data_IF_687795847923
#
_entry.id   IF_687795847923
#
_cell.length_a   1.000
_cell.length_b   1.000
_cell.length_c   1.000
_cell.angle_alpha   90.00
_cell.angle_beta   90.00
_cell.angle_gamma   90.00
#
_symmetry.space_group_name_H-M   'P 1'
#
loop_
_entity.id
_entity.type
_entity.pdbx_description
1 polymer ?
#
# COMPACT_ATOMS: atom_id res chain seq x y z
N UNK A 1 -55.74 -45.89 -24.45
CA UNK A 1 -55.04 -45.84 -25.92
C UNK A 1 -53.84 -44.90 -26.25
N UNK A 2 -53.05 -45.26 -26.57
CA UNK A 2 -52.27 -46.85 -26.92
C UNK A 2 -50.54 -46.41 -26.17
N UNK A 3 -49.71 -47.72 -25.62
CA UNK A 3 -48.49 -47.46 -25.63
C UNK A 3 -48.23 -48.30 -26.72
N UNK A 4 -47.17 -48.26 -27.69
CA UNK A 4 -45.94 -49.34 -27.63
C UNK A 4 -44.67 -48.46 -27.31
N UNK A 5 -43.79 -48.83 -25.67
CA UNK A 5 -42.55 -49.76 -26.27
C UNK A 5 -41.67 -49.88 -27.25
N UNK A 6 -40.53 -49.71 -26.78
CA UNK A 6 -39.75 -50.59 -26.59
C UNK A 6 -37.95 -50.28 -26.90
N UNK A 7 -37.58 -49.82 -26.13
CA UNK A 7 -36.02 -50.64 -25.85
C UNK A 7 -35.06 -50.03 -25.26
N UNK A 8 -34.07 -50.78 -24.23
CA UNK A 8 -32.95 -50.16 -24.00
C UNK A 8 -31.80 -49.96 -25.02
N UNK A 9 -30.79 -49.31 -24.48
CA UNK A 9 -29.50 -49.42 -24.54
C UNK A 9 -28.45 -48.08 -23.92
N UNK A 10 -27.76 -48.62 -23.16
CA UNK A 10 -27.06 -47.30 -22.15
C UNK A 10 -26.23 -46.45 -23.31
N UNK A 11 -25.59 -45.12 -22.89
CA UNK A 11 -24.43 -44.37 -23.47
C UNK A 11 -24.34 -43.27 -22.53
N UNK A 12 -23.67 -43.60 -21.23
CA UNK A 12 -22.92 -42.70 -20.62
C UNK A 12 -22.00 -41.69 -21.74
N UNK A 13 -22.43 -40.78 -21.36
CA UNK A 13 -21.87 -39.42 -21.80
C UNK A 13 -22.69 -38.22 -21.60
N UNK A 14 -23.28 -38.04 -20.38
CA UNK A 14 -24.10 -36.53 -19.49
C UNK A 14 -23.21 -36.11 -18.59
N UNK A 15 -22.33 -36.27 -18.06
CA UNK A 15 -21.25 -35.78 -16.88
C UNK A 15 -19.87 -35.48 -17.48
N UNK A 16 -20.33 -34.25 -18.50
CA UNK A 16 -19.33 -33.96 -19.37
C UNK A 16 -19.90 -32.14 -19.93
N UNK A 17 -20.44 -31.51 -19.07
CA UNK A 17 -21.20 -30.47 -19.96
C UNK A 17 -21.22 -29.27 -18.46
N UNK A 18 -20.40 -29.38 -17.73
CA UNK A 18 -20.49 -28.44 -16.60
C UNK A 18 -18.84 -27.75 -15.25
N UNK A 19 -17.59 -28.44 -16.64
CA UNK A 19 -16.52 -27.71 -16.38
C UNK A 19 -16.26 -27.78 -17.58
N UNK A 20 -15.98 -26.45 -17.69
CA UNK A 20 -15.61 -25.25 -18.67
C UNK A 20 -15.71 -23.89 -18.42
N UNK A 21 -14.86 -23.26 -18.40
CA UNK A 21 -14.58 -21.83 -18.13
C UNK A 21 -13.64 -21.37 -17.67
N UNK A 22 -12.62 -21.98 -16.51
CA UNK A 22 -10.91 -21.36 -16.61
C UNK A 22 -10.22 -21.65 -18.00
N UNK A 23 -9.86 -20.69 -18.84
CA UNK A 23 -8.98 -20.55 -19.91
C UNK A 23 -7.58 -20.10 -18.62
N UNK A 24 -7.12 -21.75 -18.64
CA UNK A 24 -5.70 -20.78 -17.84
C UNK A 24 -5.27 -21.10 -19.75
N UNK A 25 -4.47 -19.74 -20.40
CA UNK A 25 -3.21 -19.92 -21.70
C UNK A 25 -2.71 -21.21 -20.96
N UNK A 26 -2.72 -22.10 -22.44
CA UNK A 26 -1.44 -23.22 -22.04
C UNK A 26 -0.44 -22.48 -22.27
N UNK A 27 0.68 -23.01 -21.56
CA UNK A 27 1.99 -22.77 -21.01
C UNK A 27 3.02 -23.01 -22.68
N UNK A 28 3.79 -21.68 -23.06
CA UNK A 28 4.46 -21.81 -23.63
C UNK A 28 5.10 -23.28 -24.31
N UNK A 29 4.72 -23.23 -25.39
CA UNK A 29 5.19 -24.77 -26.26
C UNK A 29 6.62 -24.66 -26.74
N UNK A 30 7.24 -24.18 -25.59
CA UNK A 30 9.06 -23.85 -25.50
C UNK A 30 9.47 -24.82 -24.77
N UNK A 31 9.56 -26.10 -24.76
CA UNK A 31 10.38 -27.49 -23.32
C UNK A 31 9.13 -28.47 -23.99
N UNK A 32 8.08 -28.93 -24.30
CA UNK A 32 7.60 -30.27 -24.72
C UNK A 32 8.17 -31.03 -25.28
N UNK A 33 9.35 -31.26 -26.07
CA UNK A 33 10.03 -32.05 -26.18
C UNK A 33 11.35 -32.66 -25.28
N UNK A 34 11.09 -32.06 -24.24
CA UNK A 34 11.95 -32.40 -22.87
C UNK A 34 11.96 -33.35 -21.25
N UNK A 35 10.16 -33.48 -21.81
CA UNK A 35 10.11 -34.50 -20.39
C UNK A 35 10.55 -35.80 -20.89
N UNK A 36 11.32 -36.48 -20.90
CA UNK A 36 12.08 -37.46 -20.19
C UNK A 36 11.33 -37.94 -19.09
N UNK A 37 10.78 -39.12 -19.06
CA UNK A 37 9.69 -39.89 -18.31
C UNK A 37 10.63 -40.45 -17.44
N UNK A 38 11.55 -40.46 -17.26
CA UNK A 38 13.25 -41.27 -16.50
C UNK A 38 13.17 -40.03 -15.45
N UNK A 39 13.02 -39.64 -14.47
CA UNK A 39 13.44 -39.05 -13.70
C UNK A 39 13.80 -39.59 -12.51
N UNK A 40 15.23 -40.24 -12.08
CA UNK A 40 15.99 -40.67 -10.96
C UNK A 40 16.06 -38.93 -10.57
N UNK A 41 16.20 -38.38 -9.79
CA UNK A 41 15.30 -39.07 -8.21
C UNK A 41 16.22 -38.48 -7.14
N UNK A 42 17.34 -37.98 -7.11
CA UNK A 42 17.87 -37.38 -6.22
C UNK A 42 18.23 -35.62 -6.42
N UNK A 43 16.96 -35.15 -5.76
CA UNK A 43 16.44 -34.32 -5.59
C UNK A 43 17.64 -33.25 -4.13
N UNK A 44 18.51 -32.33 -4.48
CA UNK A 44 19.45 -31.89 -3.71
C UNK A 44 19.06 -30.69 -3.02
N UNK A 45 18.58 -30.30 -1.97
CA UNK A 45 18.33 -29.07 -1.42
C UNK A 45 19.58 -28.35 -1.04
N UNK A 46 19.56 -26.99 -1.49
CA UNK A 46 20.57 -26.11 -1.87
C UNK A 46 20.09 -25.06 -1.19
N UNK A 47 19.52 -24.59 0.43
CA UNK A 47 19.54 -23.31 0.99
C UNK A 47 20.45 -22.01 0.14
N UNK A 48 20.24 -20.85 -0.38
CA UNK A 48 20.80 -20.09 -0.90
C UNK A 48 20.42 -18.59 0.13
N UNK A 49 21.55 -17.91 0.51
CA UNK A 49 20.93 -16.57 1.40
C UNK A 49 21.52 -15.48 0.78
N UNK A 50 20.55 -14.49 1.27
CA UNK A 50 20.72 -13.04 0.77
C UNK A 50 22.30 -12.72 0.51
N UNK A 51 22.83 -11.79 0.22
CA UNK A 51 24.27 -11.74 0.31
C UNK A 51 24.22 -9.96 -0.22
N UNK A 52 23.81 -9.17 -1.16
CA UNK A 52 22.98 -8.45 -1.10
C UNK A 52 21.93 -7.37 -1.29
N UNK A 53 22.19 -6.49 -0.53
CA UNK A 53 20.69 -5.66 -0.41
C UNK A 53 20.45 -4.06 -1.25
N UNK A 54 19.38 -4.02 -1.66
CA UNK A 54 19.38 -2.58 -2.37
C UNK A 54 17.74 -2.37 -2.29
N UNK A 55 17.67 -0.91 -2.67
CA UNK A 55 16.00 -0.14 -2.84
C UNK A 55 16.13 0.28 -4.11
N UNK A 56 14.88 0.17 -4.34
CA UNK A 56 14.42 0.94 -5.98
C UNK A 56 13.12 1.56 -5.87
N UNK A 57 13.28 2.77 -5.86
CA UNK A 57 12.45 3.97 -5.61
C UNK A 57 11.81 4.44 -6.86
N UNK A 58 10.54 4.07 -7.33
CA UNK A 58 9.56 4.38 -8.16
C UNK A 58 8.61 5.82 -7.89
N UNK A 59 9.23 6.85 -8.95
CA UNK A 59 8.83 7.97 -8.81
C UNK A 59 7.59 7.95 -10.03
N UNK A 60 6.08 8.47 -9.20
CA UNK A 60 5.36 8.43 -10.72
C UNK A 60 5.46 9.76 -10.66
N UNK A 61 5.79 10.95 -11.37
CA UNK A 61 5.70 12.21 -11.71
C UNK A 61 3.76 13.09 -11.87
N UNK A 62 2.94 11.90 -12.50
CA UNK A 62 1.57 12.14 -13.06
C UNK A 62 1.01 12.48 -11.73
N UNK A 63 1.41 11.57 -10.32
CA UNK A 63 0.97 11.89 -9.16
C UNK A 63 1.94 11.95 -8.05
N UNK A 64 2.70 13.19 -8.06
CA UNK A 64 2.91 13.61 -7.00
C UNK A 64 2.41 13.43 -5.38
N UNK A 65 3.34 13.71 -4.46
CA UNK A 65 2.73 13.31 -3.37
C UNK A 65 1.46 14.72 -2.53
N UNK A 66 1.38 15.72 -2.83
CA UNK A 66 0.30 16.82 -3.07
C UNK A 66 -0.44 16.40 -3.50
N UNK A 67 -0.66 15.49 -4.69
CA UNK A 67 -2.05 14.90 -5.95
C UNK A 67 -2.77 13.91 -4.83
N UNK A 68 -1.86 13.00 -4.23
CA UNK A 68 -2.59 11.92 -3.93
C UNK A 68 -4.02 12.04 -3.19
N UNK A 69 -5.02 11.05 -3.30
CA UNK A 69 -6.00 10.92 -2.86
C UNK A 69 -6.58 10.38 -1.85
N UNK A 70 -5.81 10.48 -0.65
CA UNK A 70 -5.69 9.85 0.96
C UNK A 70 -4.35 10.50 1.46
N UNK A 71 -5.15 11.62 2.54
CA UNK A 71 -4.16 12.65 3.26
C UNK A 71 -3.92 11.80 4.71
N UNK A 72 -2.79 11.15 5.08
CA UNK A 72 -2.23 10.98 5.93
C UNK A 72 -2.07 11.57 7.12
N UNK A 73 -2.15 10.91 8.54
CA UNK A 73 -2.47 11.28 9.45
C UNK A 73 -1.80 10.52 10.62
N UNK A 74 -0.72 10.42 11.73
CA UNK A 74 -0.83 10.11 12.83
C UNK A 74 0.75 9.56 12.87
N UNK A 75 1.14 8.64 13.24
CA UNK A 75 2.51 8.07 13.65
C UNK A 75 2.26 6.55 13.72
N UNK A 76 3.04 5.83 13.04
CA UNK A 76 3.82 4.04 13.01
C UNK A 76 4.68 4.09 12.71
N UNK A 77 5.47 3.06 13.33
CA UNK A 77 6.56 2.51 13.15
C UNK A 77 7.77 3.34 12.47
N UNK A 78 8.09 4.98 13.22
CA UNK A 78 8.80 5.92 13.12
C UNK A 78 8.49 6.83 11.26
N UNK A 79 7.29 6.34 11.37
CA UNK A 79 6.73 7.40 10.18
C UNK A 79 5.47 8.15 10.84
N UNK A 80 5.89 9.66 10.80
CA UNK A 80 5.07 10.44 10.98
C UNK A 80 4.61 11.22 10.15
N UNK A 81 3.38 11.82 9.85
CA UNK A 81 1.98 12.54 8.95
C UNK A 81 1.73 13.44 9.62
N UNK A 82 1.11 14.39 9.13
CA UNK A 82 0.24 15.74 9.35
C UNK A 82 -0.27 15.89 8.00
N UNK A 83 -1.76 16.24 8.17
CA UNK A 83 -2.41 17.00 7.06
C UNK A 83 -2.14 18.49 7.15
N UNK A 84 -1.62 19.14 5.66
CA UNK A 84 -1.94 20.55 5.67
C UNK A 84 -3.04 20.90 4.82
N UNK A 85 -4.31 21.92 5.35
CA UNK A 85 -4.98 22.45 4.67
C UNK A 85 -5.11 23.92 4.30
N UNK A 86 -5.33 24.58 3.41
CA UNK A 86 -5.56 25.96 2.78
C UNK A 86 -6.62 26.18 2.91
N UNK A 87 -7.73 27.29 3.35
CA UNK A 87 -9.16 27.77 2.87
C UNK A 87 -8.39 29.07 2.37
N UNK A 88 -9.20 29.39 0.88
CA UNK A 88 -9.56 31.14 0.89
C UNK A 88 -10.81 31.61 1.24
N UNK A 89 -10.27 32.48 1.81
CA UNK A 89 -11.79 33.18 2.88
C UNK A 89 -12.48 34.51 1.70
N UNK A 90 -11.74 34.60 0.40
CA UNK A 90 -11.70 35.92 -0.28
C UNK A 90 -13.07 36.23 -0.59
N UNK A 91 -13.67 35.06 -1.46
CA UNK A 91 -14.98 34.70 -2.05
C UNK A 91 -15.92 34.14 -1.78
N UNK A 92 -16.21 33.70 -0.03
CA UNK A 92 -17.02 33.02 0.53
C UNK A 92 -18.78 33.21 0.30
N UNK A 93 -18.81 33.86 -0.02
CA UNK A 93 -20.37 35.00 -0.09
C UNK A 93 -20.94 34.61 -1.20
N UNK A 94 -22.14 33.55 -0.75
CA UNK A 94 -23.22 33.44 -1.86
C UNK A 94 -24.34 34.18 -1.99
N UNK A 95 -25.41 34.07 -3.40
CA UNK A 95 -26.53 34.52 -3.12
C UNK A 95 -27.44 33.31 -2.00
N UNK A 96 -27.13 31.87 -1.50
CA UNK A 96 -27.85 30.98 -0.68
C UNK A 96 -27.16 31.38 0.47
N UNK A 97 -25.69 31.93 0.64
CA UNK A 97 -25.09 32.19 1.96
C UNK A 97 -24.29 33.62 1.88
N UNK A 98 -25.19 35.23 2.29
CA UNK A 98 -24.90 36.23 1.93
C UNK A 98 -24.31 36.37 3.38
N UNK A 99 -23.77 37.34 3.21
CA UNK A 99 -22.44 38.06 4.10
C UNK A 99 -23.18 38.17 5.52
N UNK A 100 -24.73 38.38 5.88
CA UNK A 100 -25.16 38.81 6.65
C UNK A 100 -25.75 37.45 7.09
N UNK A 101 -25.09 36.33 7.06
CA UNK A 101 -25.08 35.19 7.65
C UNK A 101 -24.01 35.33 8.33
N UNK A 102 -23.12 35.61 8.33
CA UNK A 102 -21.62 34.88 8.93
C UNK A 102 -21.17 36.20 10.15
N UNK A 103 -22.03 36.03 11.20
CA UNK A 103 -22.28 36.74 12.34
C UNK A 103 -22.21 36.03 13.30
N UNK A 104 -21.90 36.55 14.34
CA UNK A 104 -21.75 35.66 16.06
C UNK A 104 -23.43 35.03 16.10
N UNK A 105 -24.39 36.08 16.22
CA UNK A 105 -25.86 35.90 16.40
C UNK A 105 -26.25 34.85 15.15
N UNK A 106 -25.47 34.49 14.60
CA UNK A 106 -26.44 33.23 13.61
C UNK A 106 -25.58 32.22 12.91
N UNK A 107 -23.90 32.24 13.43
CA UNK A 107 -23.15 30.56 13.24
C UNK A 107 -23.75 30.39 14.56
N UNK A 108 -24.03 28.77 14.83
CA UNK A 108 -24.40 27.79 15.77
C UNK A 108 -22.94 27.35 16.06
N UNK A 109 -22.08 26.89 14.77
CA UNK A 109 -20.75 26.53 15.59
C UNK A 109 -20.28 26.41 14.09
N UNK A 110 -18.86 26.10 14.30
CA UNK A 110 -17.72 26.43 12.80
C UNK A 110 -16.80 24.80 12.81
N UNK A 111 -17.50 23.92 12.01
CA UNK A 111 -16.64 22.56 12.33
C UNK A 111 -15.46 22.14 11.22
N UNK A 112 -14.55 21.78 11.69
CA UNK A 112 -13.33 20.74 10.51
C UNK A 112 -14.13 19.37 10.42
N UNK A 113 -14.39 18.96 9.54
CA UNK A 113 -14.51 17.81 9.00
C UNK A 113 -13.84 16.86 8.16
N UNK A 114 -13.09 15.74 8.83
CA UNK A 114 -12.18 15.04 8.00
C UNK A 114 -12.86 13.05 7.93
N UNK A 115 -13.26 13.28 6.32
CA UNK A 115 -13.67 11.73 6.03
C UNK A 115 -12.79 10.53 6.17
N UNK A 116 -12.49 9.68 7.06
CA UNK A 116 -11.86 8.59 6.92
C UNK A 116 -12.30 7.83 5.51
N UNK A 117 -11.11 7.30 5.31
CA UNK A 117 -11.55 5.59 4.10
C UNK A 117 -12.06 4.76 4.56
N UNK A 118 -13.31 4.10 4.56
CA UNK A 118 -13.58 2.97 5.29
C UNK A 118 -12.32 1.91 5.48
N UNK A 119 -11.51 1.84 5.38
CA UNK A 119 -10.45 1.01 5.91
C UNK A 119 -9.87 1.37 7.36
N UNK A 120 -9.71 2.90 7.12
CA UNK A 120 -9.45 3.23 8.68
C UNK A 120 -10.59 3.88 9.43
N UNK A 121 -11.76 3.48 9.41
CA UNK A 121 -13.18 3.74 9.57
C UNK A 121 -13.00 2.68 10.37
N UNK A 122 -13.67 2.94 11.69
CA UNK A 122 -13.84 2.04 12.65
C UNK A 122 -12.57 1.46 13.89
N UNK A 123 -12.89 0.03 14.60
CA UNK A 123 -12.03 -0.21 15.45
C UNK A 123 -10.92 -1.03 14.92
N UNK A 124 -10.02 -0.72 16.25
CA UNK A 124 -8.80 -1.37 15.74
C UNK A 124 -8.72 -2.69 15.76
N UNK A 125 -8.34 -3.91 14.73
CA UNK A 125 -8.35 -5.48 14.75
C UNK A 125 -7.02 -5.70 15.02
N UNK A 126 -7.02 -7.07 16.47
CA UNK A 126 -5.91 -7.24 17.18
C UNK A 126 -6.07 -8.83 16.70
N UNK A 127 -5.43 -9.39 16.27
CA UNK A 127 -5.25 -10.54 16.21
C UNK A 127 -4.27 -11.27 17.21
N UNK A 128 -4.53 -12.63 17.89
CA UNK A 128 -3.86 -13.08 18.76
C UNK A 128 -3.02 -14.15 17.84
N UNK A 129 -1.96 -14.61 17.83
CA UNK A 129 -0.96 -15.97 18.12
C UNK A 129 -1.99 -16.86 17.80
N UNK A 130 -3.42 -17.17 18.69
CA UNK A 130 -4.12 -17.84 18.46
C UNK A 130 -5.34 -18.22 17.11
N UNK A 131 -5.19 -16.71 16.65
CA UNK A 131 -6.29 -16.22 15.50
C UNK A 131 -7.51 -15.89 16.26
N UNK A 132 -7.56 -15.16 17.06
CA UNK A 132 -8.68 -14.69 17.82
C UNK A 132 -8.64 -13.49 17.61
N UNK A 133 -9.74 -13.09 17.37
CA UNK A 133 -9.96 -11.39 16.71
C UNK A 133 -10.32 -10.83 17.59
N UNK A 134 -9.68 -9.27 18.37
CA UNK A 134 -10.18 -8.52 18.69
C UNK A 134 -10.77 -6.88 18.43
N UNK A 135 -11.96 -6.74 18.80
CA UNK A 135 -11.89 -5.43 17.62
C UNK A 135 -12.55 -4.34 19.16
N UNK A 136 -11.53 -3.14 19.03
CA UNK A 136 -11.25 -2.20 20.07
C UNK A 136 -11.38 -0.77 19.13
N UNK A 137 -12.47 -0.24 20.10
CA UNK A 137 -12.77 1.39 19.47
C UNK A 137 -11.30 1.67 19.98
N UNK A 138 -10.54 3.21 18.44
CA UNK A 138 -9.52 3.33 18.47
C UNK A 138 -9.77 4.93 19.62
N UNK A 139 -8.53 5.06 20.71
CA UNK A 139 -8.40 6.87 20.91
C UNK A 139 -7.72 7.68 20.08
N UNK A 140 -8.60 8.50 19.61
CA UNK A 140 -7.96 9.34 18.35
C UNK A 140 -8.45 10.92 18.76
N UNK A 141 -7.07 11.55 19.48
CA UNK A 141 -7.27 12.78 19.98
C UNK A 141 -7.08 14.04 18.77
N UNK A 142 -7.87 15.17 18.68
CA UNK A 142 -7.25 15.84 17.18
C UNK A 142 -6.76 17.47 17.76
N UNK A 143 -5.74 17.29 17.11
CA UNK A 143 -5.06 19.25 17.06
C UNK A 143 -5.63 19.82 15.48
N UNK A 144 -6.12 21.17 16.13
CA UNK A 144 -6.36 21.91 14.42
C UNK A 144 -5.68 23.20 14.96
N UNK A 145 -4.62 23.26 14.40
CA UNK A 145 -3.42 24.67 14.35
C UNK A 145 -3.15 25.62 13.20
N UNK A 146 -3.29 26.58 13.71
CA UNK A 146 -3.09 28.03 12.44
C UNK A 146 -1.75 27.87 12.30
N UNK A 147 -1.16 27.69 10.77
CA UNK A 147 0.05 28.11 10.11
C UNK A 147 0.51 29.90 10.24
N UNK A 148 1.42 29.74 10.19
CA UNK A 148 2.04 31.12 10.39
C UNK A 148 1.87 31.91 8.76
N UNK A 149 1.95 31.21 8.29
CA UNK A 149 1.30 31.84 6.41
C UNK A 149 0.83 30.49 5.16
N UNK A 150 -0.03 30.01 4.42
CA UNK A 150 -0.51 29.66 3.98
C UNK A 150 0.80 28.78 3.30
N UNK A 151 0.65 27.43 3.22
CA UNK A 151 1.67 26.82 2.77
C UNK A 151 1.56 26.55 1.04
N UNK A 152 2.38 26.30 0.56
CA UNK A 152 2.78 25.75 -1.03
C UNK A 152 2.62 24.55 -1.31
N UNK A 153 1.51 24.12 -1.72
CA UNK A 153 1.47 22.50 -1.85
C UNK A 153 2.42 21.96 -2.90
N UNK A 154 3.05 23.12 -4.05
CA UNK A 154 4.60 21.93 -4.96
C UNK A 154 5.45 22.08 -3.73
N UNK A 155 5.71 22.40 -2.81
CA UNK A 155 6.75 21.65 -1.87
C UNK A 155 6.88 20.53 -1.60
N UNK A 156 5.67 20.15 -1.52
CA UNK A 156 5.66 18.65 -1.47
C UNK A 156 5.23 18.18 -2.69
N UNK A 157 6.31 18.08 -3.83
CA UNK A 157 6.10 17.40 -4.90
C UNK A 157 6.85 16.11 -4.50
N UNK A 158 8.12 16.25 -3.86
CA UNK A 158 8.90 14.98 -3.63
C UNK A 158 8.98 14.54 -1.76
N UNK A 159 9.12 13.61 -1.46
CA UNK A 159 9.08 13.33 0.20
C UNK A 159 10.50 13.30 0.74
N UNK A 160 10.70 13.59 2.35
CA UNK A 160 9.61 13.98 3.25
C UNK A 160 9.45 15.46 2.78
N UNK A 161 8.36 16.15 3.37
CA UNK A 161 7.98 17.50 3.52
C UNK A 161 8.41 17.85 4.94
N UNK A 162 9.13 19.00 5.24
CA UNK A 162 9.15 20.02 6.80
C UNK A 162 7.66 20.28 6.82
N UNK A 163 7.03 19.92 8.27
CA UNK A 163 6.22 21.08 8.82
C UNK A 163 6.18 22.44 8.83
N UNK A 164 5.39 23.27 7.93
CA UNK A 164 5.68 24.45 7.82
C UNK A 164 5.22 25.04 9.45
N UNK A 165 5.83 26.38 9.51
CA UNK A 165 6.28 26.88 10.93
C UNK A 165 4.26 27.38 11.43
N UNK A 166 4.27 27.05 12.71
CA UNK A 166 2.83 27.27 12.76
C UNK A 166 2.68 27.30 14.28
N UNK A 167 1.47 28.73 14.84
CA UNK A 167 1.17 28.93 15.75
C UNK A 167 0.45 28.04 17.06
N UNK A 168 1.38 27.27 18.23
CA UNK A 168 1.07 26.23 19.03
C UNK A 168 -0.01 26.37 19.65
N UNK A 169 -1.06 27.17 19.33
CA UNK A 169 -2.29 27.21 19.77
C UNK A 169 -3.36 26.37 19.63
N UNK A 170 -3.94 25.51 20.60
CA UNK A 170 -4.97 24.45 19.60
C UNK A 170 -6.49 25.40 19.06
N UNK A 171 -6.95 25.02 17.94
CA UNK A 171 -8.34 26.02 17.50
C UNK A 171 -9.31 25.35 17.76
N UNK A 172 -9.20 23.88 18.13
CA UNK A 172 -10.47 22.93 17.63
C UNK A 172 -10.96 23.11 19.77
N UNK A 173 -12.30 23.31 20.30
CA UNK A 173 -12.37 22.76 21.84
C UNK A 173 -12.41 21.89 22.44
N UNK A 174 -12.83 20.63 21.25
CA UNK A 174 -12.83 19.36 21.34
C UNK A 174 -11.65 18.86 21.28
N UNK A 175 -10.23 19.05 21.48
CA UNK A 175 -9.05 18.18 21.33
C UNK A 175 -8.44 17.42 22.41
N UNK A 176 -9.71 17.30 23.43
CA UNK A 176 -9.50 16.56 24.43
C UNK A 176 -10.52 15.42 24.46
N UNK A 177 -11.09 15.45 23.49
CA UNK A 177 -12.29 14.31 23.53
C UNK A 177 -11.80 13.50 22.32
N UNK A 178 -11.87 12.13 23.03
CA UNK A 178 -11.51 10.97 21.56
C UNK A 178 -12.45 11.18 20.56
N UNK A 179 -12.08 10.80 19.41
CA UNK A 179 -12.95 10.98 18.08
C UNK A 179 -12.72 10.13 16.66
N UNK A 180 -13.38 8.49 17.14
CA UNK A 180 -12.98 7.29 16.50
C UNK A 180 -14.04 7.51 15.38
N UNK A 181 -14.95 7.98 15.52
CA UNK A 181 -15.98 7.83 14.25
C UNK A 181 -15.13 8.46 12.55
N UNK A 182 -16.14 7.58 11.72
CA UNK A 182 -15.87 7.60 10.16
C UNK A 182 -15.56 9.30 9.77
N UNK A 183 -16.08 9.93 10.57
CA UNK A 183 -15.93 11.29 9.61
C UNK A 183 -15.87 12.37 11.41
N UNK A 184 -14.72 12.61 11.49
CA UNK A 184 -14.44 12.98 12.95
C UNK A 184 -14.74 14.65 12.70
N UNK A 185 -15.85 14.95 13.28
CA UNK A 185 -16.39 16.71 13.14
C UNK A 185 -15.83 17.19 14.61
N UNK A 186 -14.35 18.39 14.17
CA UNK A 186 -13.26 18.86 15.07
C UNK A 186 -14.21 20.30 15.02
N UNK A 187 -14.56 20.63 16.47
CA UNK A 187 -15.15 22.08 16.74
C UNK A 187 -14.16 23.35 16.70
N UNK A 188 -14.19 24.44 16.05
CA UNK A 188 -13.06 25.12 15.99
C UNK A 188 -13.77 26.12 16.75
N UNK A 189 -13.04 27.50 17.05
CA UNK A 189 -13.66 28.87 18.07
C UNK A 189 -13.91 29.36 16.57
N UNK A 190 -15.13 30.19 17.03
CA UNK A 190 -15.93 30.71 16.28
C UNK A 190 -15.21 31.90 16.08
N UNK A 191 -14.69 32.57 16.70
CA UNK A 191 -14.23 33.92 17.34
C UNK A 191 -12.78 34.15 16.04
N UNK A 192 -11.88 32.46 15.90
CA UNK A 192 -11.17 32.58 14.81
C UNK A 192 -11.25 32.47 13.87
N UNK A 193 -12.35 32.03 13.49
CA UNK A 193 -13.08 31.81 12.06
C UNK A 193 -13.98 33.25 11.60
N UNK A 194 -14.19 34.08 12.39
CA UNK A 194 -15.22 35.64 11.83
C UNK A 194 -13.67 36.37 11.84
N UNK A 195 -12.40 35.87 12.54
CA UNK A 195 -11.06 36.79 12.05
C UNK A 195 -10.81 36.39 10.98
N UNK A 196 -10.95 35.03 10.33
CA UNK A 196 -10.06 34.92 8.96
C UNK A 196 -11.60 35.52 8.29
N UNK A 197 -12.54 35.49 7.92
CA UNK A 197 -13.42 36.43 7.43
C UNK A 197 -13.24 37.25 7.04
N UNK A 198 -12.96 38.16 8.42
CA UNK A 198 -12.26 39.81 7.90
C UNK A 198 -11.22 39.77 7.66
N UNK A 199 -10.66 38.84 7.46
CA UNK A 199 -8.96 39.12 6.58
C UNK A 199 -9.29 38.99 5.43
N UNK A 200 -10.39 38.74 4.69
CA UNK A 200 -10.14 38.24 3.21
C UNK A 200 -8.91 37.76 2.53
N UNK A 201 -8.62 36.63 3.01
CA UNK A 201 -7.61 35.87 2.78
C UNK A 201 -7.28 34.29 2.60
N UNK A 202 -6.48 33.76 2.38
CA UNK A 202 -6.20 32.55 2.47
C UNK A 202 -5.62 31.80 3.97
N UNK A 203 -5.91 30.88 4.57
CA UNK A 203 -5.38 30.79 5.54
C UNK A 203 -4.88 28.78 5.79
N UNK A 204 -3.86 29.23 6.90
CA UNK A 204 -3.39 27.32 6.04
C UNK A 204 -3.49 26.56 7.48
N UNK A 205 -3.95 25.92 7.77
CA UNK A 205 -4.23 24.82 8.97
C UNK A 205 -3.39 23.25 8.72
N UNK A 206 -2.61 23.43 9.88
CA UNK A 206 -2.51 21.62 10.42
C UNK A 206 -2.97 20.89 11.46
N UNK A 207 -3.61 19.95 10.70
CA UNK A 207 -3.94 19.09 11.98
C UNK A 207 -3.13 17.82 12.32
N UNK A 208 -3.10 17.60 13.28
CA UNK A 208 -2.41 16.59 14.06
C UNK A 208 -3.29 15.42 14.82
N UNK A 209 -2.97 14.69 15.30
CA UNK A 209 -2.83 13.47 16.67
C UNK A 209 -2.44 13.98 17.64
N UNK A 210 -3.44 13.97 18.46
CA UNK A 210 -3.05 14.89 20.08
C UNK A 210 -2.35 13.78 20.76
N UNK A 211 -1.46 14.14 22.42
CA UNK A 211 -1.02 13.38 23.20
C UNK A 211 -2.40 12.10 23.57
N UNK A 212 -2.00 11.11 23.75
CA UNK A 212 -2.79 10.05 23.66
C UNK A 212 -3.23 9.35 23.17
N UNK A 213 -3.44 9.35 21.71
CA UNK A 213 -3.76 8.74 20.73
C UNK A 213 -3.04 7.85 20.52
N UNK A 214 -3.67 6.42 19.96
CA UNK A 214 -3.43 5.36 19.50
C UNK A 214 -2.43 5.40 18.62
N UNK A 215 -0.86 4.85 18.28
CA UNK A 215 -0.39 5.20 17.18
C UNK A 215 -0.46 4.43 16.08
N UNK A 216 -1.27 5.23 15.19
CA UNK A 216 -1.60 4.51 13.56
C UNK A 216 -1.41 5.92 12.62
N UNK A 217 -0.89 5.51 11.40
CA UNK A 217 -1.25 5.90 10.25
C UNK A 217 -2.45 6.27 9.58
N UNK A 218 -3.31 6.92 9.95
CA UNK A 218 -4.77 7.18 9.61
C UNK A 218 -4.69 8.12 8.07
N UNK A 219 -5.90 7.24 6.61
CA UNK A 219 -5.96 7.73 5.88
C UNK A 219 -7.25 8.31 5.44
N UNK A 220 -7.59 9.71 5.46
CA UNK A 220 -8.61 10.33 5.08
C UNK A 220 -8.81 10.90 3.88
N UNK A 221 -9.72 11.10 3.21
CA UNK A 221 -9.70 12.05 1.82
C UNK A 221 -9.49 13.04 1.46
N UNK A 222 -8.49 13.30 0.57
CA UNK A 222 -8.10 14.55 0.29
C UNK A 222 -9.46 15.37 -1.03
N UNK A 223 -9.53 16.50 -1.26
CA UNK A 223 -9.97 17.32 -2.05
C UNK A 223 -10.12 16.42 -3.34
N UNK A 224 -8.79 15.49 -3.75
CA UNK A 224 -8.36 15.32 -5.28
C UNK A 224 -9.17 13.89 -5.16
N UNK A 225 -9.73 13.42 -3.93
CA UNK A 225 -10.08 11.87 -4.46
C UNK A 225 -11.42 11.59 -5.01
N UNK A 226 -11.21 11.14 -5.87
CA UNK A 226 -11.81 10.09 -7.16
C UNK A 226 -12.49 8.69 -6.71
N UNK A 227 -11.52 7.98 -6.01
CA UNK A 227 -12.48 6.57 -5.71
C UNK A 227 -13.47 6.65 -4.26
N UNK A 228 -14.83 6.76 -4.82
CA UNK A 228 -15.61 7.28 -3.76
C UNK A 228 -15.88 5.46 -3.24
N UNK A 229 -15.95 4.78 -3.53
CA UNK A 229 -15.85 3.26 -3.44
C UNK A 229 -15.05 2.93 -2.05
N UNK A 230 -14.33 3.49 -1.65
CA UNK A 230 -13.83 3.63 -0.51
C UNK A 230 -13.52 4.14 0.59
N UNK A 231 -14.87 4.86 0.41
CA UNK A 231 -15.30 5.50 1.65
C UNK A 231 -16.78 4.82 2.27
N UNK A 232 -17.17 4.92 3.39
CA UNK A 232 -18.55 4.91 4.25
C UNK A 232 -19.54 5.38 3.22
N UNK A 233 -21.33 4.84 3.61
CA UNK A 233 -21.92 5.58 2.34
C UNK A 233 -21.96 7.08 2.90
N UNK A 234 -21.44 7.74 1.81
CA UNK A 234 -21.74 9.27 2.27
C UNK A 234 -23.08 9.67 1.64
N UNK A 235 -22.84 10.80 2.66
CA UNK A 235 -24.23 11.49 2.27
C UNK A 235 -24.62 12.50 1.05
N UNK A 236 -25.58 12.34 0.04
CA UNK A 236 -25.76 12.96 -1.26
C UNK A 236 -25.33 14.06 -1.01
N UNK A 237 -24.67 14.63 -2.50
CA UNK A 237 -23.94 15.89 -2.31
C UNK A 237 -22.80 16.70 -1.36
N UNK A 238 -22.44 15.30 -0.31
CA UNK A 238 -20.96 15.65 0.28
C UNK A 238 -19.59 15.95 -0.85
N UNK A 239 -19.17 17.11 -0.90
CA UNK A 239 -17.75 17.08 -1.05
C UNK A 239 -17.26 16.52 -0.43
N UNK A 240 -16.17 15.20 -0.67
CA UNK A 240 -15.38 14.72 -0.14
C UNK A 240 -13.67 15.44 0.47
N UNK A 241 -13.36 16.05 1.21
CA UNK A 241 -12.18 16.89 1.87
C UNK A 241 -11.98 17.26 3.17
N UNK A 242 -11.53 17.96 3.72
CA UNK A 242 -11.02 18.47 5.01
C UNK A 242 -11.88 19.66 5.11
N UNK A 243 -13.14 19.64 5.09
CA UNK A 243 -14.26 20.80 4.56
C UNK A 243 -14.11 21.30 6.31
N UNK A 244 -13.87 22.99 5.81
CA UNK A 244 -14.67 23.64 6.96
C UNK A 244 -16.58 23.73 6.66
N UNK A 245 -17.05 23.40 7.95
CA UNK A 245 -18.29 23.25 7.88
C UNK A 245 -19.09 24.37 8.99
N UNK A 246 -19.87 25.34 8.85
CA UNK A 246 -20.57 26.06 9.13
C UNK A 246 -22.04 26.35 9.35
N UNK A 247 -22.25 25.86 10.46
CA UNK A 247 -23.88 25.32 11.05
C UNK A 247 -24.31 26.83 11.21
N UNK A 248 -25.79 26.77 10.86
CA UNK A 248 -26.39 27.87 11.32
C UNK A 248 -27.10 27.98 12.44
N UNK A 249 -27.87 29.20 12.94
CA UNK A 249 -29.05 28.95 14.11
C UNK A 249 -30.09 28.96 13.41
N UNK A 250 -30.39 29.19 12.68
CA UNK A 250 -31.34 29.00 11.53
C UNK A 250 -31.52 27.25 10.74
N UNK A 251 -32.00 26.56 11.63
CA UNK A 251 -32.13 25.08 10.92
C UNK A 251 -33.13 25.01 9.71
N UNK A 252 -33.58 25.56 9.17
CA UNK A 252 -34.02 25.41 7.48
C UNK A 252 -33.14 25.80 6.09
N UNK A 253 -32.21 26.73 7.01
CA UNK A 253 -30.30 26.76 6.28
C UNK A 253 -30.08 25.83 6.11
N UNK A 254 -29.27 25.25 4.98
CA UNK A 254 -28.15 24.56 4.62
C UNK A 254 -26.82 24.87 5.51
N UNK A 255 -26.01 23.97 5.74
CA UNK A 255 -24.97 23.91 6.11
C UNK A 255 -23.93 24.69 5.13
N UNK A 256 -23.09 25.77 5.62
CA UNK A 256 -22.34 26.05 4.45
C UNK A 256 -21.01 25.04 4.70
N UNK A 257 -20.46 24.63 3.33
CA UNK A 257 -19.59 23.82 3.36
C UNK A 257 -18.02 24.42 2.54
N UNK A 258 -17.25 24.78 3.19
CA UNK A 258 -15.84 25.28 2.38
C UNK A 258 -14.45 24.32 2.63
N UNK A 259 -14.64 23.91 1.44
CA UNK A 259 -13.50 23.02 0.86
C UNK A 259 -12.05 24.03 0.77
N UNK A 260 -11.11 22.78 1.49
CA UNK A 260 -9.69 23.51 1.00
C UNK A 260 -9.21 23.76 -0.40
N UNK A 261 -8.73 25.14 -1.00
CA UNK A 261 -7.87 25.19 -1.89
C UNK A 261 -6.33 24.70 -2.20
N UNK A 262 -6.35 23.56 -1.13
CA UNK A 262 -5.23 23.06 -1.34
C UNK A 262 -5.11 22.05 0.01
N UNK A 263 -4.89 20.62 -0.09
CA UNK A 263 -4.64 19.74 0.49
C UNK A 263 -3.00 18.65 0.51
N UNK A 264 -2.46 18.67 1.49
CA UNK A 264 -1.27 17.25 1.37
C UNK A 264 -1.18 17.17 2.51
N UNK A 265 -0.42 15.28 2.43
CA UNK A 265 0.26 14.69 3.82
C UNK A 265 1.81 15.84 4.28
N UNK A 266 2.41 15.68 5.11
CA UNK A 266 3.97 15.94 5.34
C UNK A 266 4.62 14.90 5.15
N UNK A 267 4.06 13.75 6.00
CA UNK A 267 5.68 12.49 5.58
C UNK A 267 6.63 13.00 6.57
N UNK A 268 6.27 14.07 7.55
CA UNK A 268 8.01 14.58 7.62
C UNK A 268 8.63 13.91 8.45
N UNK A 269 8.39 12.56 8.73
CA UNK A 269 9.21 11.74 9.02
C UNK A 269 8.87 10.26 8.60
N UNK A 270 9.55 9.53 7.83
CA UNK A 270 9.64 8.46 7.06
C UNK A 270 10.28 7.24 7.91
N UNK A 271 10.27 5.91 8.15
CA UNK A 271 11.18 5.18 8.73
C UNK A 271 12.59 5.00 7.47
N UNK A 272 13.62 5.13 7.97
CA UNK A 272 14.87 4.83 6.97
C UNK A 272 14.29 3.38 6.59
N UNK A 273 14.70 2.88 4.89
CA UNK A 273 14.82 1.34 5.12
C UNK A 273 16.38 0.99 5.36
N UNK A 274 16.33 -0.36 5.99
CA UNK A 274 17.43 -0.71 6.66
C UNK A 274 18.55 -0.49 5.72
N UNK A 275 19.75 -0.54 6.26
CA UNK A 275 20.74 -0.38 4.79
C UNK A 275 21.61 -1.74 4.56
N UNK A 276 21.22 -2.54 5.00
CA UNK A 276 21.99 -3.48 4.95
C UNK A 276 20.89 -4.70 5.20
N UNK A 277 21.50 -5.91 4.51
CA UNK A 277 20.24 -6.93 4.44
C UNK A 277 20.19 -8.02 5.93
N UNK A 278 21.34 -8.01 7.32
CA UNK A 278 21.32 -8.06 8.33
C UNK A 278 20.22 -7.61 8.89
N UNK A 279 19.78 -6.61 8.59
CA UNK A 279 19.28 -5.83 9.54
C UNK A 279 16.99 -6.40 8.90
N UNK A 280 16.94 -6.44 8.00
CA UNK A 280 15.84 -6.58 7.51
C UNK A 280 15.53 -5.50 6.11
N UNK A 281 14.82 -5.73 5.69
CA UNK A 281 14.00 -5.06 4.15
C UNK A 281 12.74 -4.67 4.82
N UNK A 282 12.30 -3.28 3.49
CA UNK A 282 10.86 -3.17 4.14
C UNK A 282 10.37 -3.21 2.51
N UNK A 283 9.18 -3.62 2.35
CA UNK A 283 8.52 -2.71 0.78
C UNK A 283 7.21 -1.80 1.16
N UNK A 284 7.64 -0.78 0.78
CA UNK A 284 6.45 0.53 0.74
C UNK A 284 6.03 0.41 -0.43
N UNK A 285 4.83 0.72 -0.60
CA UNK A 285 3.30 1.18 -0.97
C UNK A 285 3.65 2.78 -1.04
N UNK A 286 2.44 3.91 -1.25
CA UNK A 286 2.29 4.93 -1.65
C UNK A 286 3.59 5.97 -2.23
N UNK A 287 4.29 5.44 -1.15
CA UNK A 287 6.17 6.22 -1.59
C UNK A 287 6.83 5.34 -2.47
N UNK A 288 6.34 4.24 -2.73
CA UNK A 288 7.12 2.82 -3.92
C UNK A 288 8.22 2.70 -3.58
N UNK A 289 9.03 1.95 -2.41
CA UNK A 289 10.12 2.28 -2.21
C UNK A 289 10.02 0.24 -1.97
N UNK A 290 10.45 0.01 -2.70
CA UNK A 290 10.99 -1.41 -3.31
C UNK A 290 12.26 -2.12 -3.25
N UNK A 291 12.47 -3.18 -2.22
CA UNK A 291 13.28 -3.90 -1.93
C UNK A 291 14.41 -4.80 -3.09
N UNK A 292 15.10 -4.47 -3.46
CA UNK A 292 15.74 -5.33 -4.27
C UNK A 292 17.04 -6.72 -3.21
N UNK A 293 17.72 -7.71 -3.46
CA UNK A 293 17.34 -8.68 -3.51
C UNK A 293 18.70 -9.74 -4.19
N UNK A 294 19.79 -9.56 -3.79
CA UNK A 294 20.99 -10.10 -4.53
C UNK A 294 21.23 -11.49 -4.03
N UNK A 295 21.74 -12.72 -4.40
CA UNK A 295 21.95 -14.23 -3.98
C UNK A 295 23.09 -14.79 -4.34
N UNK A 296 23.99 -15.30 -3.78
CA UNK A 296 25.22 -16.07 -4.16
C UNK A 296 24.82 -17.12 -4.77
N UNK A 297 24.90 -17.56 -5.85
CA UNK A 297 24.61 -19.16 -6.51
C UNK A 297 25.85 -19.54 -7.04
N UNK A 298 26.88 -19.52 -6.36
CA UNK A 298 28.12 -19.88 -6.70
C UNK A 298 28.27 -21.24 -6.14
N UNK A 299 27.11 -21.63 -4.95
CA UNK A 299 27.06 -22.82 -4.21
C UNK A 299 26.29 -24.07 -5.52
N UNK A 300 25.68 -23.44 -6.30
CA UNK A 300 25.02 -24.04 -7.01
C UNK A 300 26.08 -25.00 -8.27
N UNK A 301 26.29 -26.23 -8.48
CA UNK A 301 27.05 -27.22 -9.90
C UNK A 301 26.64 -26.81 -10.62
N UNK A 302 27.73 -26.75 -11.36
CA UNK A 302 27.49 -26.50 -12.89
C UNK A 302 26.68 -27.91 -13.56
N UNK A 303 26.01 -27.49 -14.77
CA UNK A 303 25.50 -28.53 -15.39
C UNK A 303 24.27 -29.28 -14.62
N UNK A 304 23.49 -28.47 -13.98
CA UNK A 304 22.58 -28.98 -12.82
C UNK A 304 21.02 -28.67 -13.82
N UNK A 305 19.58 -29.66 -13.47
CA UNK A 305 18.89 -29.19 -13.78
C UNK A 305 17.61 -28.67 -12.16
N UNK A 306 17.14 -27.65 -12.86
CA UNK A 306 16.34 -27.39 -11.61
C UNK A 306 14.83 -27.59 -11.56
N UNK A 307 14.98 -28.45 -10.69
CA UNK A 307 13.41 -29.02 -10.60
C UNK A 307 12.11 -28.18 -9.78
N UNK A 308 13.06 -27.30 -8.74
CA UNK A 308 12.31 -25.96 -8.32
C UNK A 308 13.05 -25.43 -7.52
N UNK A 309 12.67 -23.93 -7.41
CA UNK A 309 13.50 -22.80 -6.34
C UNK A 309 12.40 -21.95 -6.06
N UNK A 310 12.12 -22.13 -4.76
CA UNK A 310 11.47 -21.13 -3.81
C UNK A 310 12.15 -19.92 -3.09
N UNK A 311 11.39 -18.63 -3.30
CA UNK A 311 11.93 -17.38 -2.78
C UNK A 311 11.05 -17.43 -1.23
N UNK A 312 11.23 -17.79 -0.22
CA UNK A 312 11.20 -17.61 1.24
C UNK A 312 11.68 -16.25 1.97
N UNK A 313 10.32 -15.58 2.42
CA UNK A 313 10.61 -14.56 3.14
C UNK A 313 9.03 -14.74 4.29
N UNK A 314 9.57 -14.11 5.58
CA UNK A 314 8.98 -13.94 6.54
C UNK A 314 8.70 -12.40 6.78
N UNK A 315 7.21 -12.08 7.03
CA UNK A 315 7.17 -10.97 7.33
C UNK A 315 6.97 -10.40 8.66
N UNK A 316 7.45 -9.10 9.21
CA UNK A 316 7.23 -8.93 10.71
C UNK A 316 6.11 -8.51 10.80
N UNK A 317 4.96 -9.03 11.41
CA UNK A 317 3.77 -8.24 11.34
C UNK A 317 3.21 -6.87 12.62
N UNK A 318 4.69 -7.32 13.52
CA UNK A 318 4.66 -6.15 14.38
C UNK A 318 5.20 -4.55 13.88
N UNK A 319 6.11 -4.95 13.58
CA UNK A 319 6.57 -3.77 12.35
C UNK A 319 5.88 -3.77 11.24
N UNK A 320 4.90 -4.53 10.46
CA UNK A 320 3.98 -4.12 9.34
C UNK A 320 2.98 -3.46 9.93
N UNK A 321 1.71 -2.65 8.67
CA UNK A 321 0.92 -2.33 8.61
C UNK A 321 0.49 -1.66 7.17
N UNK A 322 -0.88 -1.39 7.27
CA UNK A 322 -1.60 -0.35 5.93
C UNK A 322 -2.49 -1.76 5.62
N UNK A 323 -2.92 -1.43 4.16
CA UNK A 323 -4.17 -2.33 3.61
C UNK A 323 -3.16 -3.85 2.77
N UNK A 324 -4.59 -4.51 2.38
CA UNK A 324 -4.23 -5.40 1.37
C UNK A 324 -3.21 -5.45 0.59
N UNK A 325 -2.27 -5.99 0.06
CA UNK A 325 -2.11 -5.74 -1.11
C UNK A 325 -1.53 -6.57 -2.23
N UNK A 326 -0.52 -6.62 -3.38
CA UNK A 326 -0.11 -7.44 -4.05
C UNK A 326 1.14 -7.63 -3.91
N UNK A 327 2.28 -8.62 -3.79
CA UNK A 327 3.73 -8.34 -4.03
C UNK A 327 3.59 -9.00 -5.38
N UNK A 328 5.07 -8.50 -5.88
CA UNK A 328 5.10 -9.02 -7.17
C UNK A 328 6.70 -9.32 -7.33
N UNK A 329 7.53 -10.65 -7.73
CA UNK A 329 8.62 -10.54 -7.84
C UNK A 329 9.14 -10.99 -8.97
N UNK A 330 10.31 -9.86 -9.42
CA UNK A 330 10.47 -9.58 -10.93
C UNK A 330 12.33 -10.03 -10.71
N UNK A 331 12.89 -10.19 -11.73
CA UNK A 331 14.13 -10.39 -12.15
C UNK A 331 14.47 -9.18 -12.67
N UNK A 332 15.79 -8.94 -12.26
CA UNK A 332 16.49 -7.16 -12.22
C UNK A 332 17.47 -7.27 -12.55
N UNK A 333 18.77 -6.83 -12.92
CA UNK A 333 20.05 -6.94 -13.51
C UNK A 333 20.43 -6.34 -12.06
N UNK A 334 21.61 -7.37 -11.88
CA UNK A 334 22.23 -7.07 -10.10
C UNK A 334 23.16 -5.85 -10.47
N UNK A 335 23.56 -5.49 -11.49
CA UNK A 335 24.58 -4.36 -11.79
C UNK A 335 23.49 -2.80 -11.37
N UNK A 336 23.39 -2.86 -10.32
CA UNK A 336 23.14 -1.36 -9.86
C UNK A 336 22.62 -1.29 -8.42
N UNK A 337 22.45 -2.26 -7.02
CA UNK A 337 22.65 -2.58 -6.03
C UNK A 337 23.43 -1.41 -5.25
N UNK A 338 23.94 -0.20 -6.03
CA UNK A 338 24.71 0.83 -5.10
C UNK A 338 24.02 1.21 -3.22
N UNK A 339 24.77 1.48 -2.82
CA UNK A 339 24.61 2.09 -1.29
C UNK A 339 23.32 3.07 -1.31
N UNK A 340 23.14 3.78 -2.39
CA UNK A 340 22.12 5.17 -2.76
C UNK A 340 20.71 4.47 -3.52
N UNK A 341 19.92 4.48 -3.24
CA UNK A 341 18.66 3.86 -4.08
C UNK A 341 18.67 4.22 -5.27
N UNK A 342 18.11 2.92 -5.97
CA UNK A 342 18.20 3.75 -7.69
C UNK A 342 16.62 3.73 -8.16
N UNK A 343 16.85 5.22 -8.47
CA UNK A 343 15.38 6.04 -8.51
C UNK A 343 15.34 5.61 -10.15
N UNK A 344 13.34 5.24 -10.27
CA UNK A 344 13.14 5.42 -11.67
C UNK A 344 11.80 5.25 -11.80
N UNK A 345 11.15 5.75 -13.05
CA UNK A 345 9.62 5.68 -12.89
C UNK A 345 9.14 4.64 -12.96
N UNK A 346 7.40 4.26 -13.25
CA UNK A 346 7.28 3.12 -13.91
C UNK A 346 7.57 2.25 -15.05
N UNK A 347 7.64 3.31 -16.02
CA UNK A 347 8.08 2.84 -17.54
C UNK A 347 8.97 2.17 -17.47
N UNK A 348 10.71 2.83 -17.06
CA UNK A 348 11.65 2.39 -16.68
C UNK A 348 11.80 1.00 -15.80
N UNK A 349 10.55 0.95 -14.53
CA UNK A 349 11.04 -0.30 -13.93
C UNK A 349 10.38 -1.57 -14.61
N UNK A 350 9.32 -1.33 -15.71
CA UNK A 350 9.03 -2.45 -16.62
C UNK A 350 10.07 -2.33 -17.04
N UNK A 351 10.76 -1.44 -17.98
CA UNK A 351 11.61 -2.05 -19.28
C UNK A 351 12.76 -2.67 -18.61
N UNK A 352 12.97 -2.40 -17.46
CA UNK A 352 14.47 -3.04 -16.17
C UNK A 352 14.01 -4.50 -15.81
N UNK A 353 12.93 -4.78 -15.66
CA UNK A 353 12.08 -6.32 -15.11
C UNK A 353 11.42 -6.83 -15.61
N UNK A 354 11.97 -8.25 -15.35
CA UNK A 354 10.64 -9.18 -16.08
C UNK A 354 10.11 -10.12 -14.94
N UNK A 355 8.77 -9.83 -14.99
CA UNK A 355 7.66 -10.75 -14.31
C UNK A 355 8.12 -12.14 -13.87
N UNK A 356 8.42 -12.87 -12.77
CA UNK A 356 8.38 -14.47 -12.54
C UNK A 356 7.13 -14.98 -11.93
N UNK A 357 6.43 -13.88 -11.02
CA UNK A 357 6.02 -14.16 -9.72
C UNK A 357 5.07 -13.58 -8.88
N UNK A 358 4.04 -13.59 -8.41
CA UNK A 358 3.07 -12.66 -7.57
C UNK A 358 2.43 -13.57 -6.54
N UNK A 359 1.98 -12.88 -5.48
CA UNK A 359 1.05 -12.95 -4.66
C UNK A 359 0.06 -12.16 -4.29
N UNK A 360 -1.10 -11.94 -4.19
CA UNK A 360 -1.93 -11.39 -3.63
C UNK A 360 -2.54 -10.89 -2.76
N UNK A 361 -3.82 -10.20 -2.39
CA UNK A 361 -4.55 -10.00 -1.24
C UNK A 361 -3.57 -10.28 0.25
N UNK A 362 -2.74 -9.67 -0.37
CA UNK A 362 -1.31 -10.01 1.11
C UNK A 362 -1.72 -9.13 2.48
N UNK A 363 -2.21 -9.64 3.40
CA UNK A 363 -2.50 -8.71 4.70
C UNK A 363 -0.72 -8.56 5.62
N UNK A 364 -0.66 -7.27 5.56
CA UNK A 364 0.62 -7.10 6.50
C UNK A 364 0.11 -7.49 7.84
N UNK A 365 -0.62 -6.91 8.57
CA UNK A 365 -0.55 -7.49 10.48
C UNK A 365 -1.18 -8.55 10.79
N UNK A 366 -2.04 -9.20 9.89
CA UNK A 366 -3.23 -10.60 10.78
C UNK A 366 -2.90 -11.90 9.56
N UNK A 367 -2.85 -11.75 8.13
CA UNK A 367 -2.91 -13.53 8.05
C UNK A 367 -1.37 -13.81 7.34
N UNK A 368 -0.30 -12.76 6.96
CA UNK A 368 0.55 -13.36 6.16
C UNK A 368 1.97 -13.28 7.09
N UNK A 369 2.44 -14.30 7.84
CA UNK A 369 3.86 -14.38 8.54
C UNK A 369 4.85 -14.80 7.24
N UNK A 370 4.67 -16.00 6.31
CA UNK A 370 5.62 -16.69 5.57
C UNK A 370 5.05 -16.54 4.04
N UNK A 371 5.66 -16.21 3.50
CA UNK A 371 5.55 -16.48 1.95
C UNK A 371 6.55 -17.02 1.08
N UNK A 372 5.82 -17.63 0.23
CA UNK A 372 6.93 -18.44 -0.91
C UNK A 372 6.42 -18.20 -2.24
N UNK A 373 7.14 -17.76 -2.97
CA UNK A 373 7.63 -17.37 -4.84
C UNK A 373 7.72 -18.19 -5.16
N UNK A 374 7.37 -18.89 -5.99
CA UNK A 374 8.06 -19.70 -7.21
C UNK A 374 8.98 -19.13 -8.29
N UNK A 375 10.58 -19.14 -8.34
CA UNK A 375 11.11 -17.93 -9.21
C UNK A 375 12.13 -19.76 -10.02
N UNK A 376 11.64 -20.35 -9.80
CA UNK A 376 12.17 -21.72 -10.58
C UNK A 376 12.51 -20.88 -12.10
N UNK A 377 11.86 -20.44 -12.71
CA UNK A 377 12.21 -19.76 -14.07
C UNK A 377 13.63 -18.86 -14.14
N UNK A 378 14.26 -17.86 -13.09
CA UNK A 378 15.27 -17.34 -12.86
C UNK A 378 16.38 -18.27 -12.23
N UNK A 379 16.15 -19.29 -11.57
CA UNK A 379 17.00 -19.71 -11.46
C UNK A 379 18.04 -21.13 -12.46
N UNK A 380 16.83 -21.78 -13.20
CA UNK A 380 16.84 -22.17 -14.27
C UNK A 380 17.31 -21.21 -15.56
N UNK A 381 17.04 -19.97 -15.04
CA UNK A 381 17.90 -19.53 -16.64
C UNK A 381 19.66 -19.01 -16.20
N UNK A 382 19.49 -18.78 -14.75
CA UNK A 382 20.77 -18.48 -14.24
C UNK A 382 21.83 -20.18 -15.03
N UNK A 383 20.99 -21.22 -13.93
CA UNK A 383 21.96 -22.26 -14.30
C UNK A 383 22.51 -22.52 -16.15
N UNK A 384 21.15 -21.71 -16.52
CA UNK A 384 21.76 -22.25 -18.41
C UNK A 384 22.56 -21.17 -18.54
N UNK A 385 23.15 -20.24 -17.88
CA UNK A 385 23.90 -18.84 -18.53
C UNK A 385 23.12 -17.99 -19.54
N UNK A 386 21.95 -18.00 -19.34
CA UNK A 386 21.67 -17.02 -20.39
C UNK A 386 21.87 -15.85 -20.22
N UNK A 387 22.04 -15.45 -18.86
CA UNK A 387 22.39 -13.68 -18.55
C UNK A 387 23.69 -13.41 -18.81
N UNK A 388 24.20 -12.20 -19.44
CA UNK A 388 25.51 -11.48 -19.91
C UNK A 388 25.74 -11.04 -18.27
N UNK A 389 24.65 -10.63 -17.36
CA UNK A 389 24.76 -9.58 -16.34
C UNK A 389 24.76 -10.58 -15.39
N UNK A 390 24.67 -10.34 -13.52
CA UNK A 390 24.23 -11.09 -12.55
C UNK A 390 22.74 -11.03 -12.59
N UNK A 391 22.03 -11.73 -11.57
CA UNK A 391 20.79 -11.30 -11.56
C UNK A 391 20.65 -10.79 -10.33
N UNK A 392 18.98 -10.31 -9.68
CA UNK A 392 18.74 -10.17 -8.25
C UNK A 392 17.07 -10.31 -8.64
N UNK A 393 16.44 -10.36 -7.29
CA UNK A 393 14.80 -10.23 -7.08
C UNK A 393 14.58 -8.43 -6.83
N UNK A 394 13.85 -8.37 -7.27
CA UNK A 394 13.04 -6.93 -6.81
C UNK A 394 11.15 -7.60 -6.27
N UNK A 395 11.19 -6.83 -5.16
CA UNK A 395 9.58 -7.22 -4.87
C UNK A 395 8.76 -5.80 -4.94
N UNK A 396 7.80 -5.78 -5.57
CA UNK A 396 7.06 -4.64 -5.73
C UNK A 396 6.05 -5.17 -5.61
N UNK A 397 5.00 -3.77 -5.41
CA UNK A 397 3.27 -3.91 -5.48
C UNK A 397 3.06 -4.56 -6.67
N UNK A 398 1.66 -4.40 -6.47
CA UNK A 398 0.77 -4.27 -7.74
C UNK A 398 0.65 -3.47 -8.90
N UNK A 399 1.97 -3.27 -9.44
CA UNK A 399 2.01 -2.11 -10.12
C UNK A 399 1.09 -1.95 -11.56
N UNK A 400 0.04 -1.19 -11.72
CA UNK A 400 -0.38 -1.25 -13.16
C UNK A 400 0.39 -1.97 -14.34
N UNK A 401 1.53 -1.77 -13.84
CA UNK A 401 3.15 -2.42 -15.40
C UNK A 401 2.70 -4.27 -15.16
N UNK A 402 2.04 -4.47 -13.92
CA UNK A 402 2.64 -5.65 -13.89
C UNK A 402 0.47 -6.37 -13.73
N UNK A 403 -0.09 -6.32 -15.05
CA UNK A 403 -1.94 -6.00 -15.07
C UNK A 403 -2.50 -7.97 -14.29
N UNK A 404 -1.69 -8.48 -14.37
CA UNK A 404 -2.22 -9.86 -13.74
C UNK A 404 -1.76 -9.72 -12.46
N UNK A 405 -1.48 -8.82 -11.68
CA UNK A 405 -1.26 -8.85 -10.56
C UNK A 405 -1.91 -7.15 -9.70
N UNK A 406 -1.79 -6.41 -10.76
CA UNK A 406 -2.92 -5.38 -10.19
C UNK A 406 -4.57 -6.28 -9.99
N UNK A 407 -4.76 -6.43 -8.81
CA UNK A 407 -6.30 -6.68 -8.18
C UNK A 407 -6.80 -5.51 -7.65
N UNK A 408 -7.12 -4.72 -7.65
CA UNK A 408 -7.95 -3.14 -7.13
C UNK A 408 -8.15 -2.49 -8.32
N UNK A 409 -8.72 -1.89 -8.63
CA UNK A 409 -9.13 -0.78 -9.22
C UNK A 409 -7.51 -0.03 -8.50
N UNK A 410 -7.18 0.15 -7.80
CA UNK A 410 -6.81 1.11 -6.90
C UNK A 410 -4.77 1.27 -6.55
N UNK A 411 -4.25 2.27 -7.37
CA UNK A 411 -3.28 2.08 -7.50
C UNK A 411 -2.02 2.05 -6.33
N UNK A 412 -0.90 2.05 -6.44
CA UNK A 412 -0.26 0.99 -5.47
C UNK A 412 0.14 2.90 -4.40
N UNK A 413 0.21 3.56 -5.16
CA UNK A 413 0.08 4.70 -4.75
C UNK A 413 -1.21 5.96 -3.84
N UNK A 414 -2.04 5.13 -3.62
CA UNK A 414 -3.30 5.26 -2.75
C UNK A 414 -3.17 4.75 -1.62
N UNK A 415 -2.94 3.60 -0.95
CA UNK A 415 -2.78 3.25 0.38
C UNK A 415 -1.08 3.24 0.90
N UNK A 416 -1.05 3.65 2.06
CA UNK A 416 0.32 3.73 2.52
C UNK A 416 0.13 2.60 3.27
N UNK A 417 1.40 1.47 3.00
CA UNK A 417 1.32 0.24 3.30
C UNK A 417 2.43 -0.05 3.30
N UNK A 418 3.31 -0.86 4.39
CA UNK A 418 4.71 -1.24 4.96
C UNK A 418 4.41 -2.63 5.14
N UNK A 419 5.61 -3.81 4.67
CA UNK A 419 5.58 -5.31 4.63
C UNK A 419 7.13 -4.76 5.59
N UNK A 420 7.48 -5.11 6.79
CA UNK A 420 8.64 -5.59 7.20
C UNK A 420 9.19 -6.89 7.03
N UNK A 421 9.99 -6.95 6.36
CA UNK A 421 10.48 -8.61 6.29
C UNK A 421 11.71 -9.07 7.25
N UNK A 422 12.21 -10.07 7.83
CA UNK A 422 13.05 -10.27 8.56
C UNK A 422 14.65 -9.90 7.94
N UNK A 423 15.51 -9.64 8.33
CA UNK A 423 17.07 -10.06 7.86
C UNK A 423 17.94 -10.86 8.35
N UNK A 424 18.98 -11.39 7.33
CA UNK A 424 19.55 -12.48 7.49
C UNK A 424 20.51 -12.79 8.89
N UNK A 425 20.61 -11.87 9.87
CA UNK A 425 20.48 -11.97 11.49
C UNK A 425 19.31 -12.86 12.09
N UNK A 426 18.27 -12.59 11.75
CA UNK A 426 17.12 -13.26 12.49
C UNK A 426 17.38 -14.38 12.78
N UNK A 427 16.14 -15.56 13.24
CA UNK A 427 16.44 -17.16 13.62
C UNK A 427 16.00 -17.83 12.02
N UNK A 428 17.15 -18.79 11.90
CA UNK A 428 17.14 -19.61 10.90
C UNK A 428 15.77 -20.08 10.17
N UNK A 429 14.43 -19.93 10.92
CA UNK A 429 13.52 -20.24 10.26
C UNK A 429 12.21 -18.52 9.67
N UNK A 430 13.17 -17.63 10.36
CA UNK A 430 12.72 -16.43 9.77
C UNK A 430 13.67 -15.80 8.50
N UNK A 431 14.44 -15.91 8.65
CA UNK A 431 15.51 -15.48 7.47
C UNK A 431 14.87 -15.55 6.13
N UNK A 432 15.09 -14.48 5.20
CA UNK A 432 15.23 -14.88 3.86
C UNK A 432 15.96 -15.65 3.13
N UNK A 433 15.17 -16.38 2.42
CA UNK A 433 16.12 -17.44 1.74
C UNK A 433 15.61 -18.30 0.58
N UNK A 434 16.45 -18.53 -0.52
CA UNK A 434 15.80 -19.44 -1.59
C UNK A 434 16.15 -21.25 -1.12
N UNK A 435 15.20 -21.73 -1.13
CA UNK A 435 15.15 -23.56 -1.32
C UNK A 435 15.40 -23.78 -2.71
N UNK A 436 16.63 -23.66 -3.13
CA UNK A 436 16.58 -24.60 -4.52
C UNK A 436 16.72 -26.06 -4.55
N UNK A 437 15.61 -27.22 -5.18
CA UNK A 437 15.82 -28.57 -5.20
C UNK A 437 16.24 -29.01 -6.95
N UNK A 438 17.23 -29.18 -7.33
CA UNK A 438 18.51 -29.86 -8.39
C UNK A 438 18.41 -30.66 -8.66
N UNK A 439 18.39 -31.21 -9.37
CA UNK A 439 19.41 -32.70 -10.08
C UNK A 439 20.10 -32.70 -11.06
N UNK A 440 21.63 -33.44 -10.45
CA UNK A 440 22.90 -33.24 -11.58
C UNK A 440 22.65 -34.04 -13.18
N UNK A 441 23.06 -34.00 -14.39
CA UNK A 441 22.66 -34.54 -15.69
C UNK A 441 23.39 -35.21 -15.45
N UNK A 442 24.74 -35.77 -14.88
CA UNK A 442 25.77 -36.53 -14.86
C UNK A 442 25.08 -37.70 -14.60
N UNK A 443 24.20 -37.68 -12.78
CA UNK A 443 23.72 -38.57 -12.27
C UNK A 443 22.27 -39.26 -13.37
N UNK A 444 22.20 -38.50 -14.00
CA UNK A 444 20.69 -39.14 -14.97
C UNK A 444 21.38 -40.05 -15.98
N UNK A 445 22.45 -39.98 -16.56
CA UNK A 445 22.94 -40.99 -17.81
C UNK A 445 24.01 -41.92 -16.90
N UNK A 446 23.07 -42.33 -15.59
CA UNK A 446 24.09 -43.51 -15.06
C UNK A 446 23.20 -44.58 -14.51
N UNK A 447 21.86 -44.56 -15.41
CA UNK A 447 20.79 -45.55 -15.45
C UNK A 447 21.44 -46.24 -16.23
N UNK A 448 22.51 -47.48 -16.32
CA UNK A 448 22.75 -48.25 -17.57
C UNK A 448 23.98 -49.00 -16.77
N UNK A 449 24.29 -49.56 -15.98
CA UNK A 449 25.73 -50.72 -16.08
C UNK A 449 24.88 -52.08 -15.13
#
# INVERSE_FOLDING_TARGET
MKRPATGVLLLAATLAAWLGGCTSDVPNQVGAGLVDDALDDVLIELPVQVTDYGSVQVENVDIPVHRQQVLYLGTRNGTSSRILANYDFSDIYTDDHPDTMFTPAKIKSVKLSLTKLSHYAGQRIEISDAGDTTRTERVLYYRVQQLDAPFDSTAYVGYPGVVPSYNGTVLNDDSLESKPDTEPLLRLSETDFLAWLAGEGTVGLVISLGDGSDEDLLGCASRELLRYGELDDVTVGTVVAPNLVVEFEDISVVNFLLPPVADTSTFHEVASVPADAVDGFILRTCLRAYPALDFDFSALPEDVLINRAVLKLTNDRSLSFGNSEAIVVSEIDSLKLAAAPLTMTPTELSAATYVITGQTSLEPTSRVRHLSFDVTTLVQRLANDVYTNPRGLVLTAGEDIFPTYDLTTVDPDFYFTEFHFFGTAAADSLRPRLEITYSRRDERLGGSR
#
